data_IF_522840852557
#
_entry.id   IF_522840852557
#
_cell.length_a   1.000
_cell.length_b   1.000
_cell.length_c   1.000
_cell.angle_alpha   90.00
_cell.angle_beta   90.00
_cell.angle_gamma   90.00
#
_symmetry.space_group_name_H-M   'P 1'
#
loop_
_entity.id
_entity.type
_entity.pdbx_description
1 polymer ?
#
# COMPACT_ATOMS: atom_id res chain seq x y z
N UNK A 1 31.74 -12.75 -30.49
CA UNK A 1 31.07 -12.46 -29.11
C UNK A 1 30.58 -11.57 -29.15
N UNK A 2 29.40 -11.61 -28.71
CA UNK A 2 28.26 -10.44 -28.68
C UNK A 2 27.34 -10.96 -27.37
N UNK A 3 27.72 -10.29 -26.31
CA UNK A 3 27.32 -10.75 -24.52
C UNK A 3 25.85 -10.31 -24.94
N UNK A 4 24.63 -11.18 -24.77
CA UNK A 4 23.50 -10.72 -23.81
C UNK A 4 23.65 -10.07 -22.54
N UNK A 5 23.31 -8.84 -22.49
CA UNK A 5 22.81 -7.86 -21.63
C UNK A 5 21.38 -8.82 -21.05
N UNK A 6 21.40 -9.65 -20.60
CA UNK A 6 20.61 -10.14 -19.92
C UNK A 6 19.83 -8.91 -18.29
N UNK A 7 19.14 -8.29 -18.76
CA UNK A 7 18.89 -7.39 -17.86
C UNK A 7 17.98 -8.59 -16.80
N UNK A 8 18.54 -8.44 -15.56
CA UNK A 8 17.66 -9.39 -14.52
C UNK A 8 16.48 -8.78 -14.71
N UNK A 9 15.42 -9.35 -14.79
CA UNK A 9 14.06 -9.14 -14.72
C UNK A 9 14.22 -9.08 -13.15
N UNK A 10 13.75 -8.09 -12.26
CA UNK A 10 13.73 -7.50 -10.71
C UNK A 10 12.62 -9.12 -10.02
N UNK A 11 13.42 -10.37 -9.90
CA UNK A 11 12.40 -11.07 -9.36
C UNK A 11 11.95 -10.04 -8.10
N UNK A 12 10.92 -9.98 -7.73
CA UNK A 12 10.61 -9.58 -6.43
C UNK A 12 10.21 -10.91 -5.59
N UNK A 13 10.88 -11.04 -4.74
CA UNK A 13 10.80 -12.03 -3.21
C UNK A 13 10.15 -11.62 -2.70
N UNK A 14 9.14 -12.66 -1.95
CA UNK A 14 8.41 -12.06 -0.62
C UNK A 14 9.76 -12.64 0.40
N UNK A 15 10.99 -12.90 0.26
CA UNK A 15 11.59 -13.33 1.68
C UNK A 15 11.54 -12.15 2.79
N UNK A 16 11.36 -11.86 3.75
CA UNK A 16 11.42 -10.90 4.88
C UNK A 16 10.12 -10.50 5.10
N UNK A 17 8.77 -10.77 4.14
CA UNK A 17 7.83 -10.15 4.23
C UNK A 17 6.41 -11.00 5.60
N UNK A 18 6.28 -10.87 6.32
CA UNK A 18 5.39 -11.81 7.08
C UNK A 18 3.84 -10.98 6.45
N UNK A 19 3.63 -12.13 6.32
CA UNK A 19 1.76 -12.36 5.23
C UNK A 19 0.87 -12.61 6.44
N UNK A 20 -0.12 -11.77 6.49
CA UNK A 20 -1.65 -12.13 7.10
C UNK A 20 -2.73 -11.99 6.76
N UNK A 21 -3.84 -12.73 7.11
CA UNK A 21 -5.40 -11.72 6.15
C UNK A 21 -6.24 -11.94 7.92
N UNK A 22 -7.25 -11.31 7.41
CA UNK A 22 -8.33 -10.90 7.91
C UNK A 22 -9.64 -11.24 6.81
N UNK A 23 -10.72 -12.14 7.85
CA UNK A 23 -11.41 -12.95 6.99
C UNK A 23 -12.44 -11.93 7.75
N UNK A 24 -13.24 -10.81 6.19
CA UNK A 24 -14.74 -9.88 6.12
C UNK A 24 -15.13 -10.16 5.40
N UNK A 25 -16.23 -10.66 6.03
CA UNK A 25 -17.76 -10.96 5.26
C UNK A 25 -18.49 -10.62 4.75
N UNK A 26 -18.63 -9.29 5.24
CA UNK A 26 -19.07 -7.75 4.22
C UNK A 26 -17.89 -6.40 3.89
N UNK A 27 -18.33 -6.17 2.53
CA UNK A 27 -17.42 -4.60 1.98
C UNK A 27 -17.94 -3.66 3.35
N UNK A 28 -19.32 -3.74 3.64
CA UNK A 28 -19.23 -2.30 4.64
C UNK A 28 -18.46 -2.94 6.30
N UNK A 29 -17.92 -3.84 6.67
CA UNK A 29 -17.02 -4.14 7.72
C UNK A 29 -15.72 -4.06 7.85
N UNK A 30 -15.37 -3.89 6.32
CA UNK A 30 -14.14 -3.36 6.32
C UNK A 30 -13.57 -1.86 6.53
N UNK A 31 -13.85 -1.28 6.70
CA UNK A 31 -13.68 0.06 7.49
C UNK A 31 -13.53 -0.13 8.66
N UNK A 32 -14.78 -0.68 9.70
CA UNK A 32 -14.30 -1.07 10.93
C UNK A 32 -13.21 -1.83 11.29
N UNK A 33 -12.94 -2.71 10.75
CA UNK A 33 -12.30 -3.69 11.03
C UNK A 33 -10.72 -2.99 10.37
N UNK A 34 -10.43 -1.89 9.06
CA UNK A 34 -9.54 -0.93 9.44
C UNK A 34 -8.97 -0.58 10.70
N UNK A 35 -9.81 0.26 11.36
CA UNK A 35 -9.85 0.89 12.41
C UNK A 35 -9.83 0.36 13.76
N UNK A 36 -10.41 -0.73 13.93
CA UNK A 36 -9.82 -1.91 14.90
C UNK A 36 -8.20 -2.20 15.09
N UNK A 37 -7.46 -2.15 13.29
CA UNK A 37 -6.36 -2.34 13.14
C UNK A 37 -5.45 -1.26 13.73
N UNK A 38 -5.93 0.01 13.44
CA UNK A 38 -4.77 0.98 13.65
C UNK A 38 -5.16 1.28 15.05
N UNK A 39 -6.30 1.07 15.88
CA UNK A 39 -6.59 1.15 17.32
C UNK A 39 -5.77 -0.22 18.05
N UNK A 40 -5.92 -1.18 17.67
CA UNK A 40 -5.24 -2.53 18.00
C UNK A 40 -3.26 -2.19 17.74
N UNK A 41 -2.86 -1.63 17.06
CA UNK A 41 -1.17 -2.08 16.13
C UNK A 41 -0.80 -0.52 16.76
N UNK A 42 0.46 -0.44 17.24
CA UNK A 42 1.43 0.91 17.30
C UNK A 42 1.94 0.71 15.66
N UNK A 43 1.15 1.41 14.91
CA UNK A 43 1.34 1.18 12.97
C UNK A 43 2.05 2.59 13.07
N UNK A 44 3.61 3.20 12.81
CA UNK A 44 4.42 3.98 12.47
C UNK A 44 4.07 5.12 10.98
N UNK A 45 4.04 4.18 10.26
CA UNK A 45 3.36 4.19 8.80
C UNK A 45 2.59 3.03 7.42
N UNK A 46 2.30 3.45 6.98
CA UNK A 46 1.42 2.15 6.43
C UNK A 46 0.97 2.56 5.07
N UNK A 47 0.74 2.07 3.96
CA UNK A 47 0.49 1.56 2.38
C UNK A 47 -1.03 0.61 2.88
N UNK A 48 -2.39 1.43 2.17
CA UNK A 48 -3.62 1.04 2.02
C UNK A 48 -3.73 1.18 0.49
N UNK A 49 -3.86 -0.22 -0.34
CA UNK A 49 -4.35 -0.15 -1.70
C UNK A 49 -6.09 -0.97 -1.90
N UNK A 50 -6.32 -0.10 -3.10
CA UNK A 50 -7.47 -0.63 -2.90
C UNK A 50 -7.89 -0.35 -4.52
N UNK A 51 -8.59 -0.73 -5.34
CA UNK A 51 -9.25 -1.45 -6.55
C UNK A 51 -9.62 -0.45 -7.49
N UNK A 52 -9.88 1.01 -6.94
CA UNK A 52 -10.59 1.85 -7.47
C UNK A 52 -10.47 3.29 -6.95
N UNK A 53 -10.69 4.01 -7.60
CA UNK A 53 -10.20 5.77 -7.58
C UNK A 53 -11.22 6.23 -6.65
N UNK A 54 -12.67 6.15 -7.04
CA UNK A 54 -13.27 6.26 -6.17
C UNK A 54 -13.30 5.62 -4.48
N UNK A 55 -12.90 4.65 -4.50
CA UNK A 55 -12.62 4.16 -3.15
C UNK A 55 -11.61 5.04 -2.16
N UNK A 56 -10.45 5.29 -3.24
CA UNK A 56 -9.36 5.65 -2.42
C UNK A 56 -10.16 7.18 -1.99
N UNK A 57 -10.76 8.09 -2.70
CA UNK A 57 -11.14 9.45 -2.34
C UNK A 57 -12.29 8.92 -0.94
N UNK A 58 -13.58 7.77 -1.09
CA UNK A 58 -13.92 7.80 -0.02
C UNK A 58 -13.55 7.26 1.37
N UNK A 59 -12.49 5.94 1.06
CA UNK A 59 -11.73 5.88 2.19
C UNK A 59 -10.75 6.82 2.85
N UNK A 60 -10.25 7.92 2.09
CA UNK A 60 -9.37 9.01 2.56
C UNK A 60 -10.51 9.92 3.76
N UNK A 61 -11.35 9.99 3.17
CA UNK A 61 -12.30 10.95 3.93
C UNK A 61 -13.06 10.35 5.01
N UNK A 62 -13.25 8.82 5.21
CA UNK A 62 -13.61 8.27 5.67
C UNK A 62 -12.37 7.89 7.36
N UNK A 63 -11.19 7.88 6.96
CA UNK A 63 -9.96 8.13 7.65
C UNK A 63 -9.55 9.18 8.04
N UNK A 64 -9.95 10.40 7.24
CA UNK A 64 -9.38 11.98 7.71
C UNK A 64 -10.19 11.89 8.79
N UNK A 65 -12.22 11.75 8.82
CA UNK A 65 -12.90 12.18 9.69
C UNK A 65 -12.77 11.50 11.00
N UNK A 66 -11.99 10.45 11.14
CA UNK A 66 -11.61 10.06 12.22
C UNK A 66 -10.27 10.01 12.95
N UNK A 67 -9.91 11.15 12.58
CA UNK A 67 -8.29 12.34 13.06
C UNK A 67 -7.14 11.05 12.49
N UNK A 68 -6.93 10.48 11.58
CA UNK A 68 -5.89 10.27 10.78
C UNK A 68 -5.27 11.06 9.73
N UNK A 69 -3.93 10.82 9.84
CA UNK A 69 -3.01 11.79 8.69
C UNK A 69 -2.79 11.08 7.98
N UNK A 70 -3.90 10.99 6.38
CA UNK A 70 -4.15 10.14 5.20
C UNK A 70 -3.42 11.45 4.11
N UNK A 71 -2.43 10.71 3.21
CA UNK A 71 -1.90 10.79 1.79
C UNK A 71 -2.65 10.07 0.79
N UNK A 72 -3.20 10.22 -0.11
CA UNK A 72 -3.90 9.81 -1.15
C UNK A 72 -3.28 9.94 -2.77
N UNK A 73 -3.13 8.86 -3.32
CA UNK A 73 -2.88 8.67 -4.50
C UNK A 73 -3.54 8.05 -5.66
N UNK A 74 -3.66 8.41 -6.92
CA UNK A 74 -4.11 7.70 -8.03
C UNK A 74 -3.77 8.39 -8.91
N UNK A 75 -3.86 7.70 -10.72
CA UNK A 75 -3.35 7.58 -11.61
C UNK A 75 -4.45 9.31 -12.72
N UNK A 76 -4.73 9.17 -12.18
CA UNK A 76 -5.20 10.52 -12.77
C UNK A 76 -4.91 12.56 -12.36
N UNK A 77 -4.19 11.85 -10.80
CA UNK A 77 -3.59 13.04 -10.64
C UNK A 77 -2.51 12.88 -11.40
N UNK A 78 -2.03 14.91 -11.79
CA UNK A 78 -0.34 14.89 -12.34
C UNK A 78 0.58 14.88 -11.57
N UNK A 79 2.02 14.63 -12.30
CA UNK A 79 2.97 14.13 -11.51
C UNK A 79 3.72 15.03 -10.50
N UNK A 80 3.51 16.19 -10.38
CA UNK A 80 3.43 17.16 -9.49
C UNK A 80 3.19 17.44 -8.28
N UNK A 81 1.62 16.94 -8.24
CA UNK A 81 0.90 16.92 -7.22
C UNK A 81 1.26 15.58 -6.58
N UNK A 82 1.92 14.45 -7.41
CA UNK A 82 1.87 13.33 -7.32
C UNK A 82 3.05 13.33 -6.00
N UNK A 83 3.92 13.99 -6.36
CA UNK A 83 5.15 14.47 -5.70
C UNK A 83 5.57 14.80 -4.34
N UNK A 84 4.24 15.76 -4.50
CA UNK A 84 4.04 16.86 -3.69
C UNK A 84 3.38 15.55 -2.25
N UNK A 85 2.49 15.01 -2.56
CA UNK A 85 2.09 13.60 -2.00
C UNK A 85 2.57 12.83 -1.40
N UNK A 86 3.71 12.36 -2.39
CA UNK A 86 4.78 11.51 -1.90
C UNK A 86 5.67 12.19 -0.79
N UNK A 87 6.08 13.38 -1.18
CA UNK A 87 7.07 14.21 0.56
C UNK A 87 6.34 13.84 1.60
N UNK A 88 4.72 14.34 1.09
CA UNK A 88 4.76 14.60 2.92
C UNK A 88 4.64 13.31 3.42
N UNK A 89 3.88 12.05 2.76
CA UNK A 89 4.59 10.71 3.64
C UNK A 89 5.21 10.18 3.61
N UNK A 90 6.58 10.55 2.62
CA UNK A 90 8.29 10.09 2.82
C UNK A 90 8.49 11.08 4.29
N UNK A 91 7.75 12.61 4.73
CA UNK A 91 8.22 12.95 5.91
C UNK A 91 7.46 12.72 6.80
N UNK A 92 6.58 12.09 6.68
CA UNK A 92 5.66 11.65 8.18
C UNK A 92 5.29 12.27 8.30
N UNK A 93 4.68 13.86 7.81
CA UNK A 93 3.48 14.48 7.78
C UNK A 93 2.31 13.97 7.42
N UNK A 94 1.99 13.09 7.21
CA UNK A 94 0.84 12.00 6.87
C UNK A 94 1.41 10.07 7.04
N UNK A 95 0.89 9.61 8.00
CA UNK A 95 1.06 8.30 8.46
C UNK A 95 0.37 7.37 7.42
N UNK A 96 -0.45 7.45 6.94
CA UNK A 96 -1.28 6.69 6.27
C UNK A 96 -1.34 7.48 4.54
N UNK A 97 -0.96 6.29 3.71
CA UNK A 97 -0.98 6.70 2.16
C UNK A 97 -1.66 5.47 1.65
N UNK A 98 -3.10 5.79 0.57
CA UNK A 98 -3.89 5.51 0.07
C UNK A 98 -3.83 5.00 -1.46
N UNK A 99 -3.56 4.35 -2.20
CA UNK A 99 -3.64 4.39 -3.38
C UNK A 99 -4.35 3.03 -4.08
N UNK A 100 -4.14 3.36 -5.81
CA UNK A 100 -4.51 2.27 -6.56
C UNK A 100 -2.97 1.84 -7.07
N UNK A 101 -3.49 0.54 -7.96
CA UNK A 101 -2.54 -0.08 -8.34
C UNK A 101 -1.61 0.53 -9.26
N UNK A 102 -1.53 1.20 -10.36
CA UNK A 102 -1.09 1.83 -11.36
C UNK A 102 0.14 2.55 -10.94
N UNK A 103 -0.08 3.44 -9.68
CA UNK A 103 0.99 3.96 -9.29
C UNK A 103 2.22 3.20 -8.28
N UNK A 104 1.43 2.16 -7.69
CA UNK A 104 2.63 1.28 -7.07
C UNK A 104 3.80 0.81 -7.86
N UNK A 105 3.74 0.77 -9.06
CA UNK A 105 4.69 0.41 -10.03
C UNK A 105 6.31 1.92 -10.22
N UNK A 106 6.03 2.72 -9.80
CA UNK A 106 6.77 3.37 -9.52
C UNK A 106 6.99 4.76 -8.80
N UNK A 107 6.03 4.44 -7.86
CA UNK A 107 6.16 5.03 -6.21
C UNK A 107 7.06 4.28 -5.71
N UNK A 108 8.47 5.16 -5.18
CA UNK A 108 9.52 4.65 -4.50
C UNK A 108 9.10 4.68 -2.74
N UNK A 109 8.43 3.55 -2.65
CA UNK A 109 7.76 3.88 -1.26
C UNK A 109 8.83 2.64 -0.68
N UNK A 110 10.19 2.65 -0.77
CA UNK A 110 10.88 1.31 -0.46
C UNK A 110 11.00 1.37 1.19
N UNK A 111 10.36 2.04 2.57
CA UNK A 111 10.39 2.29 3.35
C UNK A 111 9.20 2.06 4.45
N UNK A 112 7.88 1.32 3.89
CA UNK A 112 6.76 1.22 4.83
C UNK A 112 7.39 -0.49 6.02
N UNK A 113 6.67 -0.56 6.44
CA UNK A 113 6.80 -1.87 7.18
C UNK A 113 5.28 -2.61 7.04
N UNK A 114 4.43 -2.01 6.86
CA UNK A 114 3.03 -2.20 7.00
C UNK A 114 2.56 -2.05 5.51
N UNK A 115 2.15 -2.85 4.55
CA UNK A 115 1.25 -2.87 3.69
C UNK A 115 0.18 -3.70 4.06
N UNK A 116 -1.31 -2.96 3.71
CA UNK A 116 -2.55 -3.49 4.14
C UNK A 116 -3.25 -3.23 2.53
N UNK A 117 -3.70 -4.61 1.79
CA UNK A 117 -4.53 -4.74 0.64
C UNK A 117 -5.92 -4.48 1.24
N UNK A 118 -6.72 -3.56 1.18
CA UNK A 118 -8.02 -3.46 1.37
C UNK A 118 -9.14 -4.18 1.08
N UNK A 119 -8.71 -3.90 -0.57
CA UNK A 119 -8.98 -4.63 -1.95
C UNK A 119 -7.80 -5.97 -1.86
N UNK A 120 -8.22 -7.01 -2.44
CA UNK A 120 -7.45 -7.66 -2.96
C UNK A 120 -6.99 -7.48 -4.37
N UNK A 121 -6.36 -7.35 -5.08
CA UNK A 121 -5.37 -7.10 -6.42
C UNK A 121 -6.22 -8.01 -7.27
N UNK A 122 -7.02 -7.72 -8.29
CA UNK A 122 -7.48 -8.94 -9.27
C UNK A 122 -6.52 -9.83 -10.05
N UNK A 123 -5.48 -9.46 -10.09
CA UNK A 123 -3.87 -10.15 -11.05
C UNK A 123 -2.97 -10.38 -9.89
N UNK A 124 -2.58 -11.80 -9.90
CA UNK A 124 -1.06 -12.13 -9.22
C UNK A 124 -0.57 -11.06 -9.19
N UNK A 125 -0.03 -10.66 -10.08
CA UNK A 125 1.12 -9.82 -10.19
C UNK A 125 1.26 -8.48 -9.54
N UNK A 126 -0.15 -7.73 -9.98
CA UNK A 126 -0.09 -6.80 -8.53
C UNK A 126 -0.18 -6.94 -7.24
N UNK A 127 -0.56 -8.20 -6.86
CA UNK A 127 -0.49 -8.73 -5.63
C UNK A 127 1.43 -8.33 -4.76
N UNK A 128 1.94 -9.13 -5.88
CA UNK A 128 3.62 -8.99 -5.97
C UNK A 128 4.05 -7.91 -5.67
N UNK A 129 3.73 -6.55 -6.84
CA UNK A 129 4.06 -5.41 -6.67
C UNK A 129 3.87 -4.65 -5.57
N UNK A 130 2.59 -4.85 -4.68
CA UNK A 130 1.91 -4.00 -3.66
C UNK A 130 2.73 -4.43 -2.92
N UNK A 131 3.25 -5.69 -2.00
CA UNK A 131 3.70 -6.46 -0.78
C UNK A 131 5.46 -6.43 -1.25
N UNK A 132 5.81 -6.52 -2.59
CA UNK A 132 7.51 -6.32 -2.69
C UNK A 132 7.94 -5.15 -2.39
N UNK A 133 7.18 -3.99 -1.85
CA UNK A 133 7.24 -2.79 -1.20
C UNK A 133 8.05 -2.80 0.02
N UNK A 134 7.53 -3.76 0.49
CA UNK A 134 8.17 -3.85 2.31
C UNK A 134 9.40 -5.05 1.73
N UNK A 135 10.12 -4.77 3.37
CA UNK A 135 11.42 -6.00 3.06
C UNK A 135 12.46 -5.61 2.19
N UNK A 136 13.01 -5.15 1.42
CA UNK A 136 14.34 -4.34 0.73
C UNK A 136 14.89 -4.15 1.58
N UNK A 137 16.22 -4.81 1.71
CA UNK A 137 17.41 -5.17 2.44
C UNK A 137 17.57 -5.17 3.53
N UNK A 138 16.66 -6.76 3.88
CA UNK A 138 16.87 -7.25 5.42
C UNK A 138 15.83 -6.52 6.38
N UNK A 139 15.48 -5.35 6.28
CA UNK A 139 13.86 -5.31 7.22
C UNK A 139 13.02 -6.52 6.96
N UNK A 140 12.27 -6.15 8.06
CA UNK A 140 11.24 -7.43 7.72
C UNK A 140 9.43 -6.65 7.52
N UNK A 141 8.95 -6.61 6.86
CA UNK A 141 7.87 -6.27 6.56
C UNK A 141 6.54 -7.16 6.55
N UNK A 142 5.50 -5.87 6.89
CA UNK A 142 3.94 -7.19 7.33
C UNK A 142 3.35 -6.85 5.84
N UNK A 143 2.53 -7.61 5.40
CA UNK A 143 1.21 -7.60 4.44
C UNK A 143 -0.21 -7.47 5.23
N UNK A 144 -1.48 -7.15 5.52
CA UNK A 144 -2.42 -7.56 5.96
C UNK A 144 -3.78 -7.73 4.96
N UNK A 145 -3.85 -8.95 4.34
CA UNK A 145 -4.84 -9.09 3.71
C UNK A 145 -6.23 -9.37 3.95
N UNK A 146 -7.39 -7.57 3.47
CA UNK A 146 -8.71 -8.17 4.18
C UNK A 146 -9.38 -9.35 3.16
N UNK A 147 -9.80 -10.11 3.18
CA UNK A 147 -10.06 -11.46 2.28
C UNK A 147 -11.96 -11.43 2.65
N UNK A 148 -12.62 -11.99 2.14
CA UNK A 148 -14.09 -11.83 1.82
C UNK A 148 -14.23 -13.60 1.00
#
# INVERSE_FOLDING_TARGET
>A
SSDLILVKRDELTLEGIKQFYVNVDKEEWKLDTLCDLYETLAITQSVIFVNTRRKVDWLTDQMRARDHTVSATHGDMDQNTRDIIMREFRSGSSRVLITTDLLARGIDVQQVSLVINYDLPTQPENYLHRIGRSGRFGRKGVAINFVN
#
